data_IF_763921396041
#
_entry.id   IF_763921396041
#
_cell.length_a   1.000
_cell.length_b   1.000
_cell.length_c   1.000
_cell.angle_alpha   90.00
_cell.angle_beta   90.00
_cell.angle_gamma   90.00
#
_symmetry.space_group_name_H-M   'P 1'
#
loop_
_entity.id
_entity.type
_entity.pdbx_description
1 polymer ?
#
# COMPACT_ATOMS: atom_id res chain seq x y z
N UNK A 1 -31.95 48.40 -26.66
CA UNK A 1 -30.60 47.51 -27.01
C UNK A 1 -30.89 46.44 -26.17
N UNK A 2 -30.88 45.20 -26.59
CA UNK A 2 -30.86 44.00 -26.51
C UNK A 2 -29.48 43.18 -25.60
N UNK A 3 -28.84 43.71 -24.26
CA UNK A 3 -28.29 42.54 -23.99
C UNK A 3 -27.87 41.47 -23.87
N UNK A 4 -27.07 41.20 -24.97
CA UNK A 4 -26.64 40.30 -25.07
C UNK A 4 -25.55 39.11 -23.95
N UNK A 5 -26.23 38.30 -23.21
CA UNK A 5 -25.45 37.51 -22.14
C UNK A 5 -24.35 36.42 -22.83
N UNK A 6 -23.26 36.61 -22.84
CA UNK A 6 -21.89 35.24 -23.32
C UNK A 6 -22.31 34.57 -22.48
N UNK A 7 -22.90 33.62 -23.08
CA UNK A 7 -22.36 31.77 -22.00
C UNK A 7 -20.78 31.56 -22.43
N UNK A 8 -19.98 31.96 -21.58
CA UNK A 8 -18.87 31.26 -21.35
C UNK A 8 -18.77 29.79 -21.32
N UNK A 9 -18.68 29.08 -21.77
CA UNK A 9 -18.96 27.28 -21.78
C UNK A 9 -17.51 26.94 -21.69
N UNK A 10 -16.42 27.23 -19.88
CA UNK A 10 -14.88 26.44 -19.88
C UNK A 10 -15.10 24.84 -20.56
N UNK A 11 -14.51 24.88 -21.47
CA UNK A 11 -13.92 23.49 -21.54
C UNK A 11 -12.78 22.98 -20.71
N UNK A 12 -13.18 22.04 -20.05
CA UNK A 12 -12.05 21.16 -19.18
C UNK A 12 -11.56 20.44 -19.85
N UNK A 13 -10.14 20.61 -20.45
CA UNK A 13 -9.41 19.68 -21.43
C UNK A 13 -9.31 18.69 -20.28
N UNK A 14 -9.90 17.72 -20.66
CA UNK A 14 -9.32 16.31 -20.23
C UNK A 14 -8.18 15.90 -20.89
N UNK A 15 -7.47 15.89 -20.17
CA UNK A 15 -5.79 15.23 -21.02
C UNK A 15 -6.13 13.73 -20.65
N UNK A 16 -6.62 13.39 -21.88
CA UNK A 16 -6.19 11.83 -22.31
C UNK A 16 -5.14 11.07 -21.60
N UNK A 17 -5.72 10.05 -20.78
CA UNK A 17 -4.51 9.39 -20.09
C UNK A 17 -3.62 8.18 -21.38
N UNK A 18 -2.46 8.73 -21.66
CA UNK A 18 -1.65 7.91 -22.73
C UNK A 18 -1.10 6.46 -21.99
N UNK A 19 -2.07 5.02 -22.35
CA UNK A 19 -1.40 4.58 -20.96
C UNK A 19 0.00 3.20 -22.43
N UNK A 20 0.66 2.58 -21.68
CA UNK A 20 1.64 1.72 -22.18
C UNK A 20 1.33 0.51 -22.22
N UNK A 21 1.26 -0.39 -23.55
CA UNK A 21 1.08 -1.78 -23.25
C UNK A 21 2.28 -2.49 -23.00
N UNK A 22 2.14 -3.85 -21.93
CA UNK A 22 2.83 -4.41 -21.38
C UNK A 22 2.75 -6.15 -21.54
N UNK A 23 3.57 -6.30 -22.39
CA UNK A 23 3.79 -7.88 -22.71
C UNK A 23 5.24 -8.68 -22.95
N UNK A 24 4.47 -9.94 -22.61
CA UNK A 24 5.86 -10.91 -22.81
C UNK A 24 6.54 -11.22 -23.97
N UNK A 25 7.93 -11.07 -24.19
CA UNK A 25 8.34 -10.99 -25.70
C UNK A 25 8.13 -12.14 -26.27
N UNK A 26 7.84 -12.49 -27.46
CA UNK A 26 6.86 -13.04 -28.54
C UNK A 26 8.56 -13.51 -28.71
N UNK A 27 8.47 -15.24 -29.00
CA UNK A 27 9.44 -15.78 -30.21
C UNK A 27 10.23 -15.68 -31.40
N UNK A 28 9.01 -14.16 -31.80
CA UNK A 28 9.88 -13.68 -33.01
C UNK A 28 10.72 -12.33 -32.28
N UNK A 29 10.56 -11.96 -31.59
CA UNK A 29 11.13 -10.61 -31.09
C UNK A 29 12.85 -11.05 -30.75
N UNK A 30 13.78 -10.62 -31.73
CA UNK A 30 15.01 -10.70 -31.52
C UNK A 30 15.51 -9.56 -30.64
N UNK A 31 15.73 -9.81 -29.15
CA UNK A 31 16.55 -9.52 -27.65
C UNK A 31 17.89 -9.41 -28.13
N UNK A 32 18.67 -8.18 -28.05
CA UNK A 32 20.25 -7.95 -27.92
C UNK A 32 20.74 -8.00 -26.32
N UNK A 33 21.78 -8.82 -26.28
CA UNK A 33 22.56 -8.86 -25.23
C UNK A 33 21.18 -9.48 -24.04
N UNK A 34 21.59 -9.18 -22.79
CA UNK A 34 21.07 -9.27 -21.51
C UNK A 34 19.69 -8.54 -21.57
N UNK A 35 18.96 -8.32 -22.63
CA UNK A 35 18.08 -7.31 -22.39
C UNK A 35 16.70 -8.00 -22.21
N UNK A 36 16.11 -7.27 -20.98
CA UNK A 36 14.89 -7.78 -20.21
C UNK A 36 13.56 -7.25 -20.49
N UNK A 37 13.75 -5.87 -20.55
CA UNK A 37 12.79 -4.87 -21.02
C UNK A 37 13.00 -4.01 -22.82
N UNK A 38 12.17 -4.30 -23.69
CA UNK A 38 12.30 -3.80 -24.81
C UNK A 38 11.29 -2.70 -24.87
N UNK A 39 11.74 -1.63 -25.11
CA UNK A 39 10.41 -0.60 -25.56
C UNK A 39 10.46 -0.17 -26.94
N UNK A 40 9.32 -0.27 -27.75
CA UNK A 40 9.24 -0.11 -28.76
C UNK A 40 8.29 1.46 -28.48
N UNK A 41 8.22 1.94 -29.26
CA UNK A 41 7.74 3.60 -29.20
C UNK A 41 6.72 3.19 -30.76
N UNK A 42 5.37 2.12 -30.69
CA UNK A 42 4.71 2.15 -31.91
C UNK A 42 4.04 3.33 -32.61
N UNK A 43 3.17 3.06 -33.63
CA UNK A 43 2.13 4.15 -33.83
C UNK A 43 1.02 3.94 -33.63
N UNK A 44 0.37 3.35 -32.73
CA UNK A 44 -0.48 2.58 -32.41
C UNK A 44 -0.77 2.61 -30.78
N UNK A 45 0.62 1.97 -30.16
CA UNK A 45 0.18 1.97 -28.85
C UNK A 45 1.91 1.36 -28.17
N UNK A 46 2.33 2.96 -27.62
CA UNK A 46 4.05 2.32 -26.93
C UNK A 46 3.95 0.56 -26.19
N UNK A 47 4.70 0.04 -26.79
CA UNK A 47 4.87 -1.11 -26.27
C UNK A 47 6.21 -1.50 -25.39
N UNK A 48 6.20 -2.14 -24.02
CA UNK A 48 7.57 -3.01 -23.46
C UNK A 48 6.72 -4.56 -23.69
N UNK A 49 8.03 -4.91 -24.19
CA UNK A 49 8.20 -6.27 -24.45
C UNK A 49 9.39 -6.78 -23.41
N UNK A 50 8.77 -7.58 -22.57
CA UNK A 50 9.56 -8.51 -21.20
C UNK A 50 9.72 -9.62 -21.14
N UNK A 51 11.36 -10.55 -20.78
CA UNK A 51 11.35 -11.59 -20.66
C UNK A 51 12.25 -11.56 -19.25
N UNK A 52 11.84 -12.89 -18.60
CA UNK A 52 12.42 -12.58 -17.52
C UNK A 52 14.49 -12.75 -17.62
N UNK A 53 14.35 -12.81 -16.18
CA UNK A 53 16.30 -12.93 -16.08
C UNK A 53 16.15 -14.38 -15.47
N UNK A 54 16.79 -15.26 -16.41
CA UNK A 54 17.22 -16.50 -15.58
C UNK A 54 18.48 -16.81 -15.28
N UNK A 55 19.33 -15.40 -15.49
CA UNK A 55 21.07 -15.73 -14.82
C UNK A 55 20.57 -15.66 -13.42
N UNK A 56 21.23 -16.26 -12.39
CA UNK A 56 21.66 -16.63 -11.02
C UNK A 56 22.07 -15.61 -10.57
N UNK A 57 22.81 -14.37 -10.77
CA UNK A 57 23.49 -13.73 -10.74
C UNK A 57 23.08 -12.61 -10.84
N UNK A 58 22.39 -12.89 -12.72
CA UNK A 58 21.75 -11.01 -13.19
C UNK A 58 20.33 -11.26 -12.97
N UNK A 59 19.75 -11.36 -11.78
CA UNK A 59 18.02 -12.21 -11.94
C UNK A 59 17.21 -11.33 -11.42
N UNK A 60 17.95 -9.83 -11.92
CA UNK A 60 16.66 -8.42 -11.39
C UNK A 60 16.83 -7.80 -12.90
N UNK A 61 15.37 -7.25 -13.29
CA UNK A 61 15.56 -6.24 -14.33
C UNK A 61 14.85 -4.91 -13.79
N UNK A 62 15.87 -3.98 -13.88
CA UNK A 62 15.00 -2.63 -13.25
C UNK A 62 14.07 -2.01 -14.44
N UNK A 63 13.31 -1.64 -14.25
CA UNK A 63 12.14 -1.18 -14.64
C UNK A 63 12.72 -0.06 -15.15
N UNK A 64 12.57 0.42 -16.62
CA UNK A 64 12.71 1.77 -17.29
C UNK A 64 11.57 2.64 -17.77
N UNK A 65 11.70 3.70 -17.59
CA UNK A 65 10.70 4.77 -18.39
C UNK A 65 11.17 5.15 -20.00
N UNK A 66 10.43 4.12 -20.44
CA UNK A 66 10.26 4.80 -22.30
C UNK A 66 11.69 4.30 -23.04
N UNK A 67 12.12 3.27 -22.32
CA UNK A 67 13.98 2.75 -22.52
C UNK A 67 14.05 1.32 -22.30
N UNK A 68 14.87 0.61 -22.94
CA UNK A 68 15.06 -0.65 -22.92
C UNK A 68 16.09 -0.58 -21.61
N UNK A 69 15.43 -2.15 -20.74
CA UNK A 69 16.45 -2.55 -19.70
C UNK A 69 17.16 -3.60 -19.81
N UNK A 70 18.46 -4.25 -18.96
CA UNK A 70 19.20 -5.15 -19.21
C UNK A 70 19.32 -5.66 -17.71
N UNK A 71 19.38 -6.77 -17.97
CA UNK A 71 19.35 -8.26 -16.47
C UNK A 71 20.41 -7.45 -15.71
N UNK A 72 20.52 -6.91 -14.10
CA UNK A 72 21.14 -6.63 -13.38
C UNK A 72 21.13 -7.67 -12.21
N UNK A 73 22.64 -7.56 -11.28
CA UNK A 73 22.24 -7.81 -9.90
C UNK A 73 21.50 -7.31 -9.35
N UNK A 74 20.17 -7.87 -8.28
CA UNK A 74 19.40 -7.84 -7.91
C UNK A 74 19.77 -6.39 -6.70
N UNK A 75 19.06 -5.02 -6.42
CA UNK A 75 19.41 -4.01 -5.52
C UNK A 75 19.55 -5.01 -4.41
N UNK A 76 20.48 -4.67 -3.14
CA UNK A 76 20.66 -4.99 -2.02
C UNK A 76 19.52 -4.24 -1.29
N UNK A 77 18.61 -4.83 -1.39
CA UNK A 77 17.75 -4.60 -0.19
C UNK A 77 17.88 -5.32 1.09
N UNK A 78 17.85 -4.25 1.77
CA UNK A 78 18.19 -4.02 3.56
C UNK A 78 16.87 -4.08 4.71
N UNK A 79 16.60 -5.35 4.40
CA UNK A 79 15.12 -5.94 5.49
C UNK A 79 15.78 -5.30 6.83
N UNK A 80 16.49 -4.53 7.58
CA UNK A 80 16.53 -4.08 8.82
C UNK A 80 15.56 -4.61 9.44
N UNK A 81 15.32 -4.97 10.76
CA UNK A 81 14.12 -4.73 11.71
C UNK A 81 14.40 -4.08 12.56
N UNK A 82 13.29 -3.55 12.72
CA UNK A 82 12.81 -2.19 13.69
C UNK A 82 13.03 -2.52 15.49
N UNK A 83 12.88 -1.47 16.18
CA UNK A 83 12.34 -2.25 17.68
C UNK A 83 10.92 -2.22 17.73
N UNK A 84 11.61 -3.61 18.47
CA UNK A 84 10.47 -4.96 18.62
C UNK A 84 10.18 -5.62 18.05
N UNK A 85 10.27 -5.39 16.72
CA UNK A 85 10.83 -7.21 15.58
C UNK A 85 11.48 -7.89 15.97
N UNK A 86 11.45 -9.41 15.64
CA UNK A 86 12.10 -10.40 16.00
C UNK A 86 13.38 -10.18 15.37
N UNK A 87 14.48 -10.95 16.10
CA UNK A 87 16.17 -10.99 15.55
C UNK A 87 16.47 -11.90 16.10
N UNK A 88 17.43 -12.95 15.62
CA UNK A 88 18.51 -13.71 16.06
C UNK A 88 20.03 -13.22 15.86
N UNK A 89 20.04 -12.38 15.19
CA UNK A 89 21.28 -11.57 15.29
C UNK A 89 21.36 -10.09 15.04
N UNK A 90 22.08 -9.13 16.02
CA UNK A 90 22.40 -7.87 16.19
C UNK A 90 22.32 -7.62 14.72
N UNK A 91 23.34 -7.66 13.50
CA UNK A 91 22.91 -7.48 12.50
C UNK A 91 21.53 -7.22 11.11
N UNK A 92 20.38 -8.18 11.75
CA UNK A 92 19.24 -8.36 11.39
C UNK A 92 18.70 -6.85 11.80
N UNK A 93 18.81 -6.13 13.01
CA UNK A 93 18.23 -5.04 13.14
C UNK A 93 18.61 -3.90 12.74
N UNK A 94 18.25 -2.61 12.83
CA UNK A 94 18.66 -1.72 11.94
C UNK A 94 20.13 -1.05 12.55
N UNK A 95 20.97 -0.97 11.59
CA UNK A 95 22.56 -0.35 12.69
C UNK A 95 22.93 0.49 13.16
N UNK A 96 21.23 1.55 13.52
CA UNK A 96 21.44 2.84 14.53
C UNK A 96 20.76 2.37 15.60
N UNK A 97 20.46 1.24 15.50
CA UNK A 97 19.64 0.51 17.13
C UNK A 97 20.90 0.01 17.68
N UNK A 98 20.53 -0.57 19.45
CA UNK A 98 21.36 -1.24 20.11
C UNK A 98 21.29 -2.87 20.02
N UNK A 99 20.97 -3.61 18.55
CA UNK A 99 21.28 -4.70 18.10
C UNK A 99 20.37 -5.63 18.93
N UNK A 100 20.41 -6.88 18.68
CA UNK A 100 19.13 -8.21 18.90
C UNK A 100 19.64 -8.40 20.65
N UNK A 101 18.60 -8.43 20.86
CA UNK A 101 18.84 -8.51 22.69
C UNK A 101 17.08 -9.16 23.09
N UNK A 102 16.78 -10.29 23.54
CA UNK A 102 15.63 -11.13 23.96
C UNK A 102 15.13 -11.49 22.94
N UNK A 103 15.83 -12.01 21.91
CA UNK A 103 14.81 -12.45 20.61
C UNK A 103 14.60 -11.36 19.47
N UNK A 104 14.76 -9.73 20.06
CA UNK A 104 14.35 -9.08 20.05
C UNK A 104 15.34 -7.32 19.46
N UNK A 105 14.73 -6.95 18.46
CA UNK A 105 15.63 -5.40 18.09
C UNK A 105 15.44 -4.56 19.07
N UNK A 106 16.46 -3.78 19.84
CA UNK A 106 16.47 -2.81 20.86
C UNK A 106 16.68 -1.58 20.36
N UNK A 107 15.39 -1.06 20.42
CA UNK A 107 15.74 0.84 20.27
C UNK A 107 16.21 1.56 21.36
N UNK A 108 16.26 2.44 21.18
CA UNK A 108 16.92 3.88 22.25
C UNK A 108 15.47 3.79 23.90
N UNK A 109 15.88 4.00 24.79
CA UNK A 109 15.14 3.96 25.89
C UNK A 109 14.70 4.99 26.69
N UNK A 110 13.66 4.79 27.40
CA UNK A 110 13.16 6.48 28.06
C UNK A 110 14.06 7.19 28.36
N UNK A 111 13.77 8.74 27.74
CA UNK A 111 14.91 9.62 27.93
C UNK A 111 16.60 9.45 26.66
N UNK A 112 16.27 8.47 26.41
CA UNK A 112 17.30 8.31 25.22
C UNK A 112 17.27 9.13 24.16
N UNK A 113 18.30 9.68 23.52
CA UNK A 113 18.49 10.85 22.17
C UNK A 113 18.04 10.19 20.98
N UNK A 114 17.05 10.58 20.36
CA UNK A 114 17.05 10.20 19.06
C UNK A 114 16.74 11.03 18.21
N UNK A 115 16.28 10.64 17.13
CA UNK A 115 16.19 11.73 15.80
C UNK A 115 14.89 11.36 15.07
N UNK A 116 14.47 10.63 15.19
CA UNK A 116 12.95 9.63 14.51
C UNK A 116 12.25 8.59 15.27
N UNK A 117 11.04 8.64 15.35
CA UNK A 117 10.10 7.62 16.26
C UNK A 117 10.72 6.00 15.86
N UNK A 118 10.94 5.98 14.88
CA UNK A 118 11.87 4.71 14.68
C UNK A 118 12.63 4.18 15.23
N UNK A 119 13.79 4.98 16.10
CA UNK A 119 14.36 4.89 16.91
C UNK A 119 14.57 4.54 18.35
N UNK A 120 13.19 4.73 18.84
CA UNK A 120 12.61 4.74 20.21
C UNK A 120 11.82 2.77 20.21
N UNK A 121 12.33 2.36 21.66
CA UNK A 121 11.41 1.09 21.96
C UNK A 121 9.84 1.18 21.78
N UNK A 122 9.55 -0.01 21.83
CA UNK A 122 7.92 0.03 21.73
C UNK A 122 7.24 0.31 22.45
N UNK A 123 6.38 0.85 22.57
CA UNK A 123 5.55 2.37 23.69
C UNK A 123 6.00 3.65 23.95
N UNK A 124 7.27 4.03 23.03
CA UNK A 124 7.88 5.15 23.07
C UNK A 124 7.96 6.15 21.57
N UNK A 125 7.83 7.26 21.46
CA UNK A 125 8.10 8.26 20.66
C UNK A 125 9.38 8.79 20.69
N UNK A 126 9.83 9.88 19.64
CA UNK A 126 10.37 10.66 19.70
C UNK A 126 10.02 12.08 19.62
N UNK A 127 10.43 12.62 20.76
CA UNK A 127 9.64 14.29 21.25
C UNK A 127 10.45 14.88 21.76
N UNK A 128 10.95 15.89 20.76
CA UNK A 128 11.82 17.09 21.31
C UNK A 128 13.73 16.49 21.21
N UNK A 129 13.71 15.51 20.85
CA UNK A 129 15.24 14.92 20.25
C UNK A 129 15.56 14.07 21.59
N UNK A 130 14.36 13.32 21.91
CA UNK A 130 14.65 12.18 22.99
C UNK A 130 13.33 11.14 23.06
N UNK A 131 13.74 9.97 23.44
CA UNK A 131 12.29 9.20 23.53
C UNK A 131 11.85 8.99 24.72
N UNK A 132 10.32 9.53 24.74
CA UNK A 132 9.24 10.07 25.69
C UNK A 132 8.09 8.78 25.18
N UNK A 133 7.33 9.03 26.15
CA UNK A 133 5.93 8.01 26.31
C UNK A 133 5.56 8.32 24.79
N UNK A 134 4.21 7.48 24.45
CA UNK A 134 3.47 7.93 23.56
C UNK A 134 2.13 8.38 24.27
N UNK A 135 1.20 8.82 23.81
CA UNK A 135 0.16 9.45 24.41
C UNK A 135 -1.08 8.94 23.95
N UNK A 136 -1.65 8.36 25.74
CA UNK A 136 -3.08 7.87 25.57
C UNK A 136 -3.88 7.92 24.77
N UNK A 137 -4.89 7.82 24.76
CA UNK A 137 -6.20 7.87 24.10
C UNK A 137 -6.95 8.60 24.67
N UNK A 138 -7.69 9.55 24.14
CA UNK A 138 -8.47 10.95 24.87
C UNK A 138 -7.39 12.61 25.13
N UNK A 139 -6.16 11.87 24.92
CA UNK A 139 -5.12 12.93 25.45
C UNK A 139 -4.80 13.94 24.51
N UNK A 140 -4.22 15.18 24.60
CA UNK A 140 -3.90 16.29 23.96
C UNK A 140 -2.61 16.67 23.55
N UNK A 141 -1.74 16.83 22.75
CA UNK A 141 -0.58 17.13 22.28
C UNK A 141 -0.01 16.34 21.30
N UNK A 142 -0.35 15.53 20.51
CA UNK A 142 -0.04 14.54 19.41
C UNK A 142 0.11 15.53 18.24
N UNK A 143 1.41 15.74 17.61
CA UNK A 143 1.19 16.14 15.93
C UNK A 143 1.35 15.40 14.78
N UNK A 144 2.00 13.73 15.05
CA UNK A 144 1.38 13.21 14.03
C UNK A 144 0.64 11.72 14.83
N UNK A 145 0.35 10.83 14.15
CA UNK A 145 -0.42 9.51 14.21
C UNK A 145 0.84 8.90 15.53
N UNK A 146 2.07 8.75 15.21
CA UNK A 146 3.21 7.96 15.47
C UNK A 146 3.06 9.02 17.03
N UNK A 147 2.95 9.66 17.54
CA UNK A 147 2.74 9.82 19.18
C UNK A 147 1.61 9.57 19.47
N UNK A 148 0.90 9.39 19.00
CA UNK A 148 -0.18 8.06 19.87
C UNK A 148 -0.09 6.88 20.15
N UNK A 149 -0.69 6.08 21.01
CA UNK A 149 -0.35 4.31 21.60
C UNK A 149 -0.83 3.91 20.10
N UNK A 150 0.18 3.17 19.81
CA UNK A 150 -0.42 2.10 18.92
C UNK A 150 -1.35 1.94 18.00
N UNK A 151 -2.89 1.86 18.83
CA UNK A 151 -4.00 1.78 18.38
C UNK A 151 -5.11 2.49 18.40
N UNK A 152 -4.10 4.12 18.37
CA UNK A 152 -4.96 5.51 18.23
C UNK A 152 -4.03 6.20 16.81
N UNK A 153 -4.90 7.26 16.69
CA UNK A 153 -4.14 7.97 15.44
C UNK A 153 -4.68 9.87 16.11
N UNK A 154 -3.36 10.20 15.50
CA UNK A 154 -3.93 12.32 15.96
C UNK A 154 -4.92 12.45 15.52
N UNK A 155 -6.03 12.96 15.76
CA UNK A 155 -6.96 14.11 15.88
C UNK A 155 -6.48 15.07 15.91
N UNK A 156 -6.10 15.79 14.00
CA UNK A 156 -5.10 17.39 14.71
C UNK A 156 -5.85 17.92 13.34
N UNK A 157 -5.99 19.07 13.54
CA UNK A 157 -6.71 20.30 12.51
C UNK A 157 -4.85 20.54 11.74
N UNK A 158 -5.39 21.24 10.60
CA UNK A 158 -4.52 22.25 10.10
C UNK A 158 -4.17 23.35 10.59
N UNK A 159 -4.94 23.65 11.62
CA UNK A 159 -5.54 25.42 12.03
C UNK A 159 -5.03 24.84 13.97
N UNK A 160 -4.34 23.90 14.48
CA UNK A 160 -3.74 23.79 15.39
C UNK A 160 -2.45 23.08 15.89
N UNK A 161 -1.95 23.73 17.26
CA UNK A 161 -0.83 22.90 16.96
C UNK A 161 -0.63 21.61 17.54
N UNK A 162 -1.64 21.43 18.30
CA UNK A 162 -1.82 20.44 18.45
C UNK A 162 -3.20 19.31 18.52
N UNK A 163 -3.42 17.98 18.55
CA UNK A 163 -4.48 17.30 18.18
C UNK A 163 -4.69 16.34 19.74
N UNK A 164 -5.21 15.66 19.31
CA UNK A 164 -6.44 14.12 20.57
C UNK A 164 -5.80 13.11 19.56
N UNK A 165 -5.44 12.09 20.84
CA UNK A 165 -5.25 11.07 20.44
C UNK A 165 -6.55 10.32 20.18
N UNK A 166 -7.21 9.51 19.29
CA UNK A 166 -8.70 9.10 19.10
C UNK A 166 -7.90 7.58 18.56
N UNK A 167 -8.86 6.54 19.39
CA UNK A 167 -8.81 4.92 18.70
C UNK A 167 -8.94 4.90 17.23
N UNK A 168 -8.10 3.90 16.73
CA UNK A 168 -8.23 3.54 15.84
C UNK A 168 -9.90 3.33 14.88
N UNK A 169 -10.43 3.29 13.95
CA UNK A 169 -11.45 2.80 13.37
C UNK A 169 -12.83 2.85 14.70
N UNK A 170 -12.81 4.16 15.38
CA UNK A 170 -14.19 4.14 16.59
C UNK A 170 -15.05 5.32 16.74
N UNK A 171 -14.73 6.12 15.78
CA UNK A 171 -15.71 7.32 15.38
C UNK A 171 -16.70 6.55 14.64
N UNK A 172 -18.17 6.66 15.14
CA UNK A 172 -19.30 6.37 13.60
C UNK A 172 -19.52 7.34 13.16
N UNK A 173 -20.37 7.44 11.86
CA UNK A 173 -21.19 7.98 10.89
C UNK A 173 -21.48 9.13 11.70
N UNK A 174 -21.16 10.22 10.98
CA UNK A 174 -21.73 12.23 11.40
C UNK A 174 -20.48 12.01 12.42
N UNK A 175 -19.52 11.60 12.87
CA UNK A 175 -18.70 11.77 14.13
C UNK A 175 -17.80 12.59 13.30
N UNK A 176 -17.20 14.28 13.78
CA UNK A 176 -16.64 15.34 13.32
C UNK A 176 -15.11 14.51 13.24
N UNK A 177 -14.23 14.84 12.72
CA UNK A 177 -12.80 14.65 12.95
C UNK A 177 -12.12 16.04 12.19
N UNK A 178 -10.71 16.41 12.67
CA UNK A 178 -10.40 17.87 12.33
C UNK A 178 -9.60 17.89 10.90
N UNK A 179 -9.62 16.39 10.18
CA UNK A 179 -9.18 16.53 8.98
C UNK A 179 -9.64 15.39 7.82
N UNK A 180 -9.84 15.45 7.02
CA UNK A 180 -10.35 14.39 5.43
C UNK A 180 -9.49 14.59 4.69
N UNK A 181 -8.67 13.43 4.09
CA UNK A 181 -7.96 13.90 3.13
C UNK A 181 -8.47 12.43 2.19
N UNK A 182 -8.57 12.99 0.59
CA UNK A 182 -8.57 11.84 -0.42
C UNK A 182 -9.99 11.10 0.31
N UNK A 183 -10.90 11.86 1.15
CA UNK A 183 -12.08 10.63 1.28
C UNK A 183 -11.33 9.48 1.97
N UNK A 184 -10.26 9.42 3.08
CA UNK A 184 -9.92 8.76 3.74
C UNK A 184 -9.75 9.18 5.28
N UNK A 185 -10.02 8.70 6.70
CA UNK A 185 -9.43 9.20 7.89
C UNK A 185 -9.55 7.45 8.44
N UNK A 186 -8.73 7.15 8.96
CA UNK A 186 -8.39 5.72 9.59
C UNK A 186 -9.00 5.82 11.14
N UNK A 187 -9.45 6.99 11.75
CA UNK A 187 -10.42 7.23 13.04
C UNK A 187 -11.88 6.54 12.58
N UNK A 188 -12.37 6.81 11.47
CA UNK A 188 -13.70 6.62 10.65
C UNK A 188 -13.91 4.83 11.37
N UNK A 189 -15.03 4.74 11.05
CA UNK A 189 -15.01 2.88 11.43
C UNK A 189 -14.95 2.57 10.20
N UNK A 190 -15.44 3.29 8.89
CA UNK A 190 -15.53 3.04 7.95
C UNK A 190 -14.13 3.53 6.93
N UNK A 191 -12.85 3.70 7.38
CA UNK A 191 -11.95 4.82 7.36
C UNK A 191 -12.37 5.55 6.39
N UNK A 192 -13.69 5.97 6.05
CA UNK A 192 -14.26 6.68 5.05
C UNK A 192 -14.54 8.17 5.46
N UNK A 193 -14.34 9.50 5.04
CA UNK A 193 -14.88 10.59 5.48
C UNK A 193 -15.56 11.46 4.28
N UNK A 194 -16.26 12.69 4.57
CA UNK A 194 -16.74 13.80 3.83
C UNK A 194 -16.53 14.79 4.52
N UNK A 195 -16.06 16.08 4.29
CA UNK A 195 -16.61 17.12 4.59
C UNK A 195 -16.08 17.11 5.86
N UNK A 196 -15.20 16.59 6.23
CA UNK A 196 -14.52 16.52 8.29
C UNK A 196 -15.40 15.84 8.99
N UNK A 197 -16.41 14.58 8.60
CA UNK A 197 -16.99 13.55 9.09
C UNK A 197 -17.01 12.76 8.13
N UNK A 198 -17.10 11.59 9.25
CA UNK A 198 -16.81 10.18 9.06
C UNK A 198 -18.25 9.69 8.24
N UNK A 199 -17.98 9.26 7.45
CA UNK A 199 -19.13 8.29 6.41
C UNK A 199 -19.15 6.80 6.29
N UNK A 200 -20.28 6.14 5.59
CA UNK A 200 -20.25 5.04 4.98
C UNK A 200 -19.18 4.89 4.31
N UNK A 201 -18.69 3.38 4.12
CA UNK A 201 -17.60 3.44 2.99
C UNK A 201 -18.01 3.66 1.35
N UNK A 202 -17.30 3.82 0.82
CA UNK A 202 -17.82 4.12 -0.14
C UNK A 202 -17.38 2.93 -1.12
N UNK A 203 -18.06 2.21 -2.24
CA UNK A 203 -17.98 1.56 -3.27
C UNK A 203 -18.06 1.48 -3.94
N UNK A 204 -17.30 0.80 -5.14
CA UNK A 204 -17.48 0.93 -6.76
C UNK A 204 -18.80 0.07 -7.10
N UNK A 205 -19.32 0.39 -8.20
CA UNK A 205 -20.98 -0.76 -8.80
C UNK A 205 -20.64 -1.59 -9.21
N UNK A 206 -19.40 -1.73 -10.03
CA UNK A 206 -18.68 -3.19 -10.64
C UNK A 206 -16.81 -3.00 -10.52
N UNK A 207 -16.59 -4.17 -9.91
CA UNK A 207 -15.17 -4.41 -10.30
C UNK A 207 -14.64 -5.73 -11.28
N UNK A 208 -13.69 -5.71 -11.75
CA UNK A 208 -12.85 -4.43 -12.41
C UNK A 208 -13.73 -3.56 -13.36
N UNK A 209 -13.74 -1.74 -13.20
CA UNK A 209 -14.18 -1.05 -13.62
C UNK A 209 -12.90 -0.73 -14.74
N UNK A 210 -13.16 -0.49 -15.97
CA UNK A 210 -13.03 -0.25 -17.13
C UNK A 210 -13.14 1.09 -16.98
N UNK A 211 -11.81 2.22 -17.40
CA UNK A 211 -12.16 3.82 -17.13
C UNK A 211 -11.14 4.47 -18.91
N UNK A 212 -11.63 5.62 -18.81
CA UNK A 212 -11.01 6.59 -19.86
C UNK A 212 -10.28 7.77 -19.27
N UNK A 213 -11.22 8.31 -18.22
CA UNK A 213 -10.51 9.41 -17.17
C UNK A 213 -11.18 9.22 -15.58
N UNK A 214 -10.80 9.97 -14.96
CA UNK A 214 -11.29 9.34 -13.74
C UNK A 214 -12.45 9.92 -13.38
N UNK A 215 -13.74 10.13 -13.92
CA UNK A 215 -15.29 10.48 -14.06
C UNK A 215 -15.60 9.73 -14.49
N UNK A 216 -14.95 8.56 -15.03
CA UNK A 216 -15.27 6.97 -15.05
C UNK A 216 -15.37 6.25 -13.53
N UNK A 217 -15.02 6.74 -12.96
CA UNK A 217 -14.52 6.32 -11.39
C UNK A 217 -15.17 6.33 -10.11
N UNK A 218 -16.48 6.74 -10.98
CA UNK A 218 -17.55 7.47 -9.67
C UNK A 218 -18.17 6.23 -9.09
N UNK A 219 -18.26 6.26 -7.63
CA UNK A 219 -18.72 5.20 -6.13
C UNK A 219 -20.50 4.95 -6.84
N UNK A 220 -21.15 4.27 -6.08
CA UNK A 220 -22.27 3.67 -6.46
C UNK A 220 -23.50 4.32 -5.90
N UNK A 221 -22.71 5.54 -5.15
CA UNK A 221 -23.72 6.93 -4.42
C UNK A 221 -23.51 7.99 -5.51
N UNK A 222 -22.27 7.99 -6.74
CA UNK A 222 -22.54 9.29 -6.97
C UNK A 222 -22.11 10.39 -6.30
N UNK A 223 -21.26 10.02 -4.70
CA UNK A 223 -20.57 11.00 -4.16
C UNK A 223 -19.00 11.34 -4.52
N UNK A 224 -18.35 10.08 -4.54
CA UNK A 224 -17.28 9.87 -4.35
C UNK A 224 -16.56 9.10 -5.54
N UNK A 225 -15.24 9.91 -6.25
CA UNK A 225 -14.70 9.44 -7.21
C UNK A 225 -13.21 8.91 -6.86
N UNK A 226 -12.91 8.14 -7.53
CA UNK A 226 -11.46 7.10 -7.50
C UNK A 226 -11.01 7.52 -8.93
N UNK A 227 -9.55 7.21 -8.97
CA UNK A 227 -8.62 7.30 -9.94
C UNK A 227 -8.67 6.24 -11.26
N UNK A 228 -9.02 7.06 -12.26
CA UNK A 228 -8.40 5.81 -13.58
C UNK A 228 -6.85 6.04 -13.87
N UNK A 229 -6.17 4.56 -13.27
CA UNK A 229 -4.79 4.34 -13.50
C UNK A 229 -4.45 3.45 -14.39
N UNK A 230 -3.45 3.43 -15.55
CA UNK A 230 -3.09 2.55 -16.00
C UNK A 230 -2.55 1.34 -15.46
N UNK A 231 -3.17 0.14 -16.17
CA UNK A 231 -3.10 -1.16 -15.81
C UNK A 231 -1.66 -1.88 -16.55
N UNK A 232 -0.83 -2.54 -15.66
CA UNK A 232 0.21 -3.40 -16.40
C UNK A 232 -0.26 -4.72 -17.29
N UNK A 233 -0.67 -4.23 -18.18
CA UNK A 233 -1.39 -5.16 -19.04
C UNK A 233 -1.05 -5.25 -20.69
N UNK A 234 -1.40 -6.25 -21.08
CA UNK A 234 -1.32 -6.36 -23.18
C UNK A 234 -2.08 -4.88 -23.46
N UNK A 235 -3.35 -4.70 -24.04
CA UNK A 235 -3.94 -4.09 -23.82
C UNK A 235 -4.06 -2.33 -23.78
N UNK A 236 -2.76 -2.28 -22.96
CA UNK A 236 -3.04 -0.78 -22.20
C UNK A 236 -4.51 -0.25 -21.70
N UNK A 237 -5.02 -1.24 -21.10
CA UNK A 237 -6.40 -0.64 -20.68
C UNK A 237 -6.01 0.12 -19.48
N UNK A 238 -6.86 1.13 -18.56
CA UNK A 238 -6.93 1.59 -17.51
C UNK A 238 -7.98 0.96 -16.89
N UNK A 239 -7.68 1.04 -15.49
CA UNK A 239 -9.10 0.31 -14.36
C UNK A 239 -9.07 1.40 -13.61
N UNK A 240 -10.37 1.71 -12.58
CA UNK A 240 -10.49 2.97 -12.04
C UNK A 240 -10.23 1.59 -10.56
N UNK A 241 -9.11 2.78 -9.38
CA UNK A 241 -8.71 2.43 -8.50
C UNK A 241 -10.40 1.61 -7.10
N UNK A 242 -9.67 0.96 -6.08
CA UNK A 242 -10.44 0.25 -5.41
C UNK A 242 -11.10 1.83 -4.49
N UNK A 243 -12.47 1.91 -3.94
CA UNK A 243 -12.51 2.37 -2.75
C UNK A 243 -12.42 1.54 -1.65
N UNK A 244 -12.47 2.00 0.25
CA UNK A 244 -12.63 1.03 1.13
C UNK A 244 -13.86 0.55 1.37
N UNK A 245 -14.73 0.43 0.46
CA UNK A 245 -15.75 -0.37 0.57
C UNK A 245 -16.00 -2.02 -0.64
N UNK A 246 -14.74 -1.84 -1.21
CA UNK A 246 -14.74 -2.98 -1.98
C UNK A 246 -14.33 -3.80 -1.42
N UNK A 247 -14.32 -4.96 -1.87
CA UNK A 247 -14.08 -6.34 -1.54
C UNK A 247 -12.82 -6.79 -0.99
N UNK A 248 -12.09 -6.41 -1.94
CA UNK A 248 -10.15 -6.34 -1.33
C UNK A 248 -9.89 -5.85 -0.29
N UNK A 249 -10.32 -4.50 -0.07
CA UNK A 249 -10.06 -3.19 0.43
C UNK A 249 -10.87 -3.51 2.23
N UNK A 250 -11.44 -4.06 2.23
CA UNK A 250 -12.21 -4.91 2.86
C UNK A 250 -12.04 -5.66 3.61
N UNK A 251 -11.25 -6.67 3.59
CA UNK A 251 -10.87 -7.77 3.63
C UNK A 251 -9.11 -7.31 4.18
N UNK A 252 -8.66 -6.39 3.67
CA UNK A 252 -7.53 -5.67 4.40
C UNK A 252 -8.13 -4.79 5.83
N UNK A 253 -8.94 -4.25 5.73
CA UNK A 253 -9.18 -3.43 7.07
C UNK A 253 -9.66 -4.18 7.93
N UNK A 254 -10.28 -5.34 7.46
CA UNK A 254 -10.75 -6.03 8.71
C UNK A 254 -9.58 -6.65 9.13
N UNK A 255 -8.36 -7.33 8.63
CA UNK A 255 -6.93 -7.96 9.05
C UNK A 255 -6.28 -7.08 10.05
N UNK A 256 -6.17 -5.78 9.48
CA UNK A 256 -5.88 -4.62 9.60
C UNK A 256 -6.16 -4.16 11.27
N UNK A 257 -7.56 -3.89 11.44
CA UNK A 257 -8.52 -3.40 12.33
C UNK A 257 -8.10 -4.95 13.56
N UNK A 258 -8.48 -5.93 13.39
CA UNK A 258 -8.27 -7.57 14.30
C UNK A 258 -6.52 -7.09 14.84
N UNK A 259 -5.64 -6.72 13.85
CA UNK A 259 -4.16 -6.78 14.68
C UNK A 259 -4.02 -5.60 14.93
N UNK A 260 -4.32 -4.30 14.80
CA UNK A 260 -4.24 -2.81 15.70
C UNK A 260 -5.05 -2.63 17.00
N UNK A 261 -6.30 -3.89 17.17
CA UNK A 261 -7.09 -3.68 18.70
C UNK A 261 -6.57 -4.78 19.59
N UNK A 262 -5.29 -5.63 18.78
CA UNK A 262 -4.87 -6.43 19.69
C UNK A 262 -3.89 -6.03 20.58
N UNK A 263 -3.97 -6.63 21.80
CA UNK A 263 -2.35 -6.34 22.72
C UNK A 263 -1.23 -6.51 21.90
N UNK A 264 -1.12 -7.63 21.08
CA UNK A 264 0.26 -7.46 20.66
C UNK A 264 1.07 -6.42 19.22
N UNK A 265 0.06 -5.50 19.06
CA UNK A 265 0.34 -4.45 18.42
C UNK A 265 1.33 -3.09 19.62
N UNK A 266 1.06 -3.54 20.36
CA UNK A 266 1.81 -2.58 21.93
C UNK A 266 3.37 -2.75 21.98
N UNK A 267 4.00 -4.01 21.08
CA UNK A 267 4.50 -4.75 21.51
C UNK A 267 5.71 -4.28 19.75
N UNK A 268 5.44 -3.49 18.69
CA UNK A 268 5.78 -3.07 18.04
C UNK A 268 6.39 -1.23 18.47
N UNK A 269 7.33 -1.19 17.57
CA UNK A 269 7.79 0.51 17.83
C UNK A 269 6.46 1.35 16.30
N UNK A 270 6.03 2.42 16.91
CA UNK A 270 5.17 3.51 16.44
C UNK A 270 5.33 3.58 15.28
N UNK A 271 5.82 3.88 14.29
CA UNK A 271 6.20 3.68 12.90
C UNK A 271 5.99 2.15 12.21
N UNK A 272 6.06 1.24 12.98
CA UNK A 272 5.94 -0.10 12.60
C UNK A 272 4.33 -0.78 12.76
N UNK A 273 3.50 0.11 13.32
CA UNK A 273 2.23 -0.54 13.96
C UNK A 273 1.40 -0.46 12.75
N UNK A 274 1.47 -0.68 11.45
CA UNK A 274 0.88 -1.23 10.18
C UNK A 274 1.62 -2.02 9.74
N UNK A 275 2.52 -2.68 10.33
CA UNK A 275 3.80 -3.20 9.89
C UNK A 275 3.20 -5.25 9.58
N UNK A 276 3.18 -5.29 8.53
CA UNK A 276 3.03 -7.24 8.20
C UNK A 276 4.02 -7.69 9.27
N UNK A 277 5.54 -7.39 9.24
CA UNK A 277 6.64 -8.12 9.81
C UNK A 277 6.64 -8.10 11.20
N UNK A 278 6.16 -6.86 11.63
CA UNK A 278 5.96 -6.88 13.30
C UNK A 278 4.70 -7.55 13.84
N UNK A 279 3.83 -7.54 12.74
CA UNK A 279 2.18 -8.23 12.73
C UNK A 279 2.63 -9.69 12.83
N UNK A 280 3.44 -10.42 12.17
CA UNK A 280 3.68 -11.37 11.80
C UNK A 280 4.77 -12.11 13.36
N UNK A 281 5.32 -11.23 13.50
CA UNK A 281 6.43 -11.80 14.54
C UNK A 281 5.49 -11.67 15.91
N UNK A 282 4.78 -11.20 16.52
CA UNK A 282 3.98 -10.70 17.10
C UNK A 282 2.84 -11.39 17.35
N UNK A 283 1.98 -11.84 16.39
CA UNK A 283 0.25 -12.18 16.19
C UNK A 283 0.25 -13.36 15.46
N UNK A 284 -0.12 -12.97 14.34
CA UNK A 284 -0.08 -13.92 13.21
C UNK A 284 0.22 -13.68 12.14
N UNK A 285 1.58 -14.78 11.70
CA UNK A 285 1.91 -14.63 10.11
C UNK A 285 1.19 -15.36 9.45
N UNK A 286 0.41 -15.93 9.95
CA UNK A 286 -0.84 -16.10 8.48
C UNK A 286 -1.48 -15.27 8.29
N UNK A 287 -2.07 -14.48 9.00
CA UNK A 287 -2.84 -13.88 9.00
C UNK A 287 -1.92 -12.03 8.24
N UNK A 288 -0.76 -12.00 8.85
CA UNK A 288 0.01 -10.80 8.45
C UNK A 288 0.30 -10.61 6.63
N UNK A 289 0.50 -12.11 6.26
CA UNK A 289 0.50 -12.26 4.90
C UNK A 289 -0.34 -12.09 4.29
N UNK A 290 -1.80 -12.65 5.15
CA UNK A 290 -2.90 -11.83 4.49
C UNK A 290 -3.07 -10.78 4.40
N UNK A 291 -3.44 -9.95 5.60
CA UNK A 291 -2.84 -8.43 5.62
C UNK A 291 -2.19 -7.75 4.26
N UNK A 292 -0.90 -8.17 4.24
CA UNK A 292 0.10 -7.34 3.35
C UNK A 292 -0.24 -7.90 1.84
N UNK A 293 -1.03 -8.84 1.78
CA UNK A 293 -1.56 -9.50 0.34
C UNK A 293 -2.51 -8.35 -0.19
N UNK A 294 -3.33 -8.09 0.92
CA UNK A 294 -5.01 -7.52 0.59
C UNK A 294 -4.33 -5.99 0.21
N UNK A 295 -3.68 -5.66 1.33
CA UNK A 295 -2.76 -4.08 0.72
C UNK A 295 -2.34 -4.25 -0.22
N UNK A 296 -1.26 -5.25 -1.24
CA UNK A 296 -0.75 -4.78 -2.24
C UNK A 296 -2.04 -4.93 -3.24
N UNK A 297 -2.49 -6.04 -3.33
CA UNK A 297 -3.74 -5.96 -3.76
C UNK A 297 -4.72 -5.02 -4.58
N UNK A 298 -5.21 -4.12 -3.11
CA UNK A 298 -5.67 -2.89 -3.34
C UNK A 298 -5.09 -1.86 -3.58
N UNK A 299 -3.65 -1.46 -3.50
CA UNK A 299 -2.83 -0.56 -3.64
C UNK A 299 -2.81 -0.49 -5.73
N UNK A 300 -2.66 -1.46 -5.52
CA UNK A 300 -2.00 -2.16 -6.86
C UNK A 300 -3.13 -2.42 -7.89
N UNK A 301 -4.29 -2.42 -7.15
CA UNK A 301 -5.44 -3.04 -8.02
C UNK A 301 -5.48 -2.75 -9.63
N UNK A 302 -4.91 -1.98 -10.70
CA UNK A 302 -5.12 -1.54 -11.88
C UNK A 302 -4.09 -2.19 -12.33
N UNK A 303 -2.59 -2.49 -11.53
CA UNK A 303 -2.03 -2.84 -12.10
C UNK A 303 -1.60 -4.29 -12.62
N UNK A 304 -2.09 -4.96 -11.12
CA UNK A 304 -2.70 -6.73 -10.67
C UNK A 304 -3.82 -7.31 -11.46
N UNK A 305 -4.40 -6.22 -12.56
CA UNK A 305 -5.55 -7.21 -13.04
C UNK A 305 -5.19 -7.03 -14.69
N UNK A 306 -5.49 -8.14 -15.10
CA UNK A 306 -4.85 -8.59 -16.64
C UNK A 306 -3.48 -8.45 -16.79
N UNK A 307 -2.76 -8.93 -16.12
CA UNK A 307 -1.08 -8.71 -15.99
C UNK A 307 -1.00 -10.57 -16.50
N UNK A 308 0.13 -10.37 -17.20
CA UNK A 308 1.20 -11.51 -17.82
C UNK A 308 2.21 -12.22 -17.14
N UNK A 309 2.67 -13.42 -16.31
CA UNK A 309 3.76 -13.83 -15.50
C UNK A 309 4.93 -12.84 -15.64
N UNK A 310 5.14 -13.15 -17.10
CA UNK A 310 6.67 -12.34 -17.17
C UNK A 310 6.38 -10.86 -16.95
N UNK A 311 5.57 -9.79 -16.68
CA UNK A 311 5.00 -8.84 -16.71
C UNK A 311 5.14 -8.45 -14.77
N UNK A 312 4.55 -9.48 -14.59
CA UNK A 312 4.61 -9.14 -13.04
C UNK A 312 5.99 -9.45 -12.26
N UNK A 313 6.58 -10.44 -12.82
CA UNK A 313 8.27 -10.46 -12.57
C UNK A 313 9.04 -9.43 -12.27
N UNK A 314 8.85 -8.64 -13.08
CA UNK A 314 9.60 -7.63 -13.78
C UNK A 314 9.05 -6.14 -12.63
N UNK A 315 7.57 -6.08 -13.20
CA UNK A 315 6.62 -4.78 -12.48
C UNK A 315 6.00 -5.20 -11.42
N UNK A 316 5.74 -6.11 -10.52
CA UNK A 316 4.81 -6.47 -9.52
C UNK A 316 5.43 -7.75 -8.81
N UNK A 317 7.02 -7.38 -8.83
CA UNK A 317 7.89 -7.92 -7.99
C UNK A 317 7.30 -7.93 -6.13
N UNK A 318 7.21 -6.99 -6.08
CA UNK A 318 6.63 -7.13 -4.41
C UNK A 318 5.22 -7.59 -4.22
N UNK A 319 3.91 -7.55 -5.12
CA UNK A 319 3.33 -8.55 -5.35
C UNK A 319 3.52 -9.97 -5.31
N UNK A 320 4.22 -10.15 -6.29
CA UNK A 320 4.74 -11.61 -6.31
C UNK A 320 5.11 -12.58 -5.18
N UNK A 321 5.84 -11.49 -4.46
CA UNK A 321 6.58 -12.07 -3.01
C UNK A 321 5.72 -12.38 -2.18
N UNK A 322 4.98 -11.08 -2.27
CA UNK A 322 4.03 -11.55 -1.12
C UNK A 322 2.72 -12.88 -1.11
N UNK A 323 2.42 -12.98 -3.06
CA UNK A 323 1.76 -14.42 -3.34
C UNK A 323 2.43 -15.33 -3.26
N UNK A 324 3.77 -15.04 -3.14
CA UNK A 324 4.94 -16.70 -2.95
C UNK A 324 4.88 -17.23 -1.38
N UNK A 325 5.00 -15.87 -0.62
CA UNK A 325 4.81 -16.05 0.96
C UNK A 325 3.33 -17.14 1.55
N UNK A 326 2.39 -16.83 1.04
CA UNK A 326 0.96 -17.45 0.95
C UNK A 326 1.11 -18.87 0.46
N UNK A 327 1.25 -18.79 -0.56
CA UNK A 327 1.86 -20.17 -1.62
C UNK A 327 2.60 -21.34 -0.95
N UNK A 328 3.75 -20.67 -0.15
CA UNK A 328 4.80 -21.32 0.91
C UNK A 328 3.99 -21.61 2.33
N UNK A 329 2.79 -21.21 2.32
CA UNK A 329 2.12 -21.51 3.96
C UNK A 329 0.86 -22.70 3.18
N UNK A 330 0.83 -22.96 1.90
CA UNK A 330 -0.16 -24.23 1.77
C UNK A 330 -1.50 -23.31 1.21
N UNK A 331 -1.46 -22.19 0.67
CA UNK A 331 -2.51 -21.18 0.02
C UNK A 331 -2.72 -21.24 -1.28
N UNK A 332 -3.30 -21.75 -1.92
CA UNK A 332 -3.40 -21.37 -3.45
C UNK A 332 -4.14 -20.25 -3.66
N UNK A 333 -3.87 -19.16 -4.41
CA UNK A 333 -4.04 -17.98 -4.38
C UNK A 333 -4.42 -18.00 -6.50
N UNK A 334 -5.89 -18.25 -6.42
CA UNK A 334 -6.04 -18.26 -8.10
C UNK A 334 -6.93 -16.90 -8.49
N UNK A 335 -6.81 -16.57 -9.83
CA UNK A 335 -7.44 -15.61 -10.23
C UNK A 335 -7.93 -16.10 -11.43
N UNK A 336 -9.47 -15.84 -12.22
CA UNK A 336 -9.83 -15.48 -13.20
C UNK A 336 -10.52 -14.43 -13.59
N UNK A 337 -10.07 -13.91 -14.91
CA UNK A 337 -10.90 -12.23 -15.06
C UNK A 337 -10.49 -11.68 -14.23
N UNK A 338 -9.18 -11.30 -13.12
CA UNK A 338 -8.86 -10.33 -12.83
C UNK A 338 -9.68 -10.61 -11.07
N UNK A 339 -10.86 -11.23 -10.70
CA UNK A 339 -11.31 -11.57 -9.61
C UNK A 339 -10.92 -12.87 -9.12
N UNK A 340 -10.54 -13.00 -7.87
CA UNK A 340 -10.01 -13.89 -7.32
C UNK A 340 -11.54 -14.87 -6.65
N UNK A 341 -11.64 -15.88 -7.48
CA UNK A 341 -12.69 -16.72 -7.61
C UNK A 341 -12.63 -18.01 -6.48
N UNK A 342 -11.44 -18.09 -5.93
CA UNK A 342 -11.56 -18.61 -4.24
C UNK A 342 -10.03 -18.34 -4.01
N UNK A 343 -10.28 -19.53 -2.54
CA UNK A 343 -8.55 -19.77 -1.70
C UNK A 343 -8.91 -21.29 -1.76
N UNK A 344 -8.27 -21.97 -2.53
CA UNK A 344 -8.21 -23.29 -2.12
C UNK A 344 -6.99 -23.65 -1.30
N UNK A 345 -7.35 -24.94 -0.70
CA UNK A 345 -6.41 -25.58 0.33
C UNK A 345 -5.43 -26.73 -1.02
N UNK A 346 -4.53 -26.41 -0.73
CA UNK A 346 -3.66 -27.70 -1.61
C UNK A 346 -4.11 -28.98 -0.36
N UNK A 347 -4.75 -30.00 -0.59
CA UNK A 347 -4.97 -31.07 0.44
C UNK A 347 -3.51 -31.70 0.20
N UNK A 348 -2.32 -31.25 0.47
CA UNK A 348 -1.48 -32.54 -0.10
C UNK A 348 -1.26 -33.57 0.66
N UNK A 349 -1.57 -34.84 -0.39
CA UNK A 349 -1.74 -36.05 0.09
C UNK A 349 -0.14 -36.34 0.39
#
# INVERSE_FOLDING_TARGET
>A
MKLLLILVTVLSLDTEINCLAYTCKLPIDYFVNDTCVMYRNTTIVPTYYIRECTDQKYSYCPPSEKSNSTCTIPPFVTNYKYPGEKCHYTQECDPHLYGCEDETCQGKSLGGLCDEHSDCNPGLRCYEGICDKQIDIGATGCKTDFDCVNNAGCDKSKLTTDGTCIKYWSLTDNSFISSCENYSNFLCKSSTCRENSCVPAFKSLIIPKKCNTDIDCISSDTVATSTCTCGKNQNANKYCTLFYGDDPYLKYLELLQTWINSSYVFQCNTERRFSYVCAGDRWDRKKSYYMNYYLYFSQEFPSVIEFSDCVAQVYLSDFLFVKGLLENIGVVVSFANGLMIGLWFAQFI
#
